data_IF_790503272147
#
_entry.id   IF_790503272147
#
_cell.length_a   1.000
_cell.length_b   1.000
_cell.length_c   1.000
_cell.angle_alpha   90.00
_cell.angle_beta   90.00
_cell.angle_gamma   90.00
#
_symmetry.space_group_name_H-M   'P 1'
#
loop_
_entity.id
_entity.type
_entity.pdbx_description
1 polymer ?
#
# COMPACT_ATOMS: atom_id res chain seq x y z
N UNK A 1 24.04 6.73 1.02
CA UNK A 1 23.60 5.78 0.18
C UNK A 1 21.74 5.76 0.32
N UNK A 2 21.42 6.04 -0.89
CA UNK A 2 20.43 6.32 -1.08
C UNK A 2 19.29 5.80 -0.41
N UNK A 3 18.40 5.56 0.59
CA UNK A 3 17.23 5.27 1.07
C UNK A 3 16.19 4.76 0.17
N UNK A 4 16.48 3.24 -0.04
CA UNK A 4 15.56 2.73 -1.07
C UNK A 4 14.13 2.71 -0.74
N UNK A 5 13.00 3.08 -1.09
CA UNK A 5 11.49 2.75 -0.93
C UNK A 5 11.38 1.39 -1.60
N UNK A 6 10.45 0.53 -0.69
CA UNK A 6 10.84 -0.76 -1.09
C UNK A 6 9.07 -0.69 -0.36
N UNK A 7 8.36 -1.45 -1.89
CA UNK A 7 7.03 -1.29 -1.83
C UNK A 7 6.55 -2.94 -2.24
N UNK A 8 6.32 -3.94 -0.77
CA UNK A 8 5.85 -5.07 -0.67
C UNK A 8 4.36 -5.36 -0.87
N UNK A 9 3.74 -5.88 -1.89
CA UNK A 9 2.09 -5.98 -1.53
C UNK A 9 2.58 -7.18 -0.77
N UNK A 10 1.25 -7.74 0.15
CA UNK A 10 1.09 -8.36 1.03
C UNK A 10 -0.52 -9.16 0.59
N UNK A 11 -0.33 -10.80 0.49
CA UNK A 11 -1.22 -11.89 -0.23
C UNK A 11 -2.37 -11.49 0.94
N UNK A 12 -3.58 -11.18 0.34
CA UNK A 12 -4.97 -10.49 0.06
C UNK A 12 -5.13 -9.85 1.32
N UNK A 13 -3.76 -8.89 0.99
CA UNK A 13 -3.91 -7.99 1.94
C UNK A 13 -3.14 -6.32 1.33
N UNK A 14 -2.67 -5.32 1.86
CA UNK A 14 -2.59 -4.43 1.97
C UNK A 14 -1.11 -4.17 1.15
N UNK A 15 -0.52 -2.69 0.49
CA UNK A 15 1.01 -2.22 0.17
C UNK A 15 1.48 -2.14 1.47
N UNK A 16 2.59 -2.61 1.26
CA UNK A 16 3.42 -2.45 2.87
C UNK A 16 5.01 -1.93 2.00
N UNK A 17 4.60 -0.40 2.37
CA UNK A 17 5.61 0.55 1.81
C UNK A 17 6.56 0.87 2.89
N UNK A 18 7.98 0.85 2.82
CA UNK A 18 9.20 0.80 4.13
C UNK A 18 10.30 1.77 2.81
N UNK A 19 10.96 2.83 3.71
CA UNK A 19 11.72 3.81 3.50
C UNK A 19 11.44 5.46 3.40
N UNK A 20 12.02 6.59 2.45
CA UNK A 20 11.20 7.54 2.46
C UNK A 20 10.57 7.30 1.57
N UNK A 21 9.21 8.15 1.81
CA UNK A 21 8.41 8.31 0.70
C UNK A 21 7.19 9.57 1.44
N UNK A 22 7.00 10.42 0.56
CA UNK A 22 5.59 10.88 0.66
C UNK A 22 4.11 10.74 0.20
N UNK A 23 3.63 10.65 0.91
CA UNK A 23 2.21 10.77 0.40
C UNK A 23 1.48 12.09 0.28
N UNK A 24 1.08 12.69 -0.93
CA UNK A 24 0.65 13.30 -1.40
C UNK A 24 -0.89 12.97 -1.86
N UNK A 25 -1.79 13.87 -1.85
CA UNK A 25 -3.18 13.12 -2.03
C UNK A 25 -3.62 14.11 -3.38
N UNK A 26 -4.47 13.82 -3.75
CA UNK A 26 -4.93 14.65 -5.38
C UNK A 26 -5.08 15.92 -4.99
N UNK A 27 -5.61 16.71 -3.50
CA UNK A 27 -5.56 18.33 -3.72
C UNK A 27 -4.33 18.29 -3.48
N UNK A 28 -3.14 18.14 -3.63
CA UNK A 28 -1.72 18.48 -3.21
C UNK A 28 -1.25 18.47 -1.15
N UNK A 29 -2.47 18.33 -0.94
CA UNK A 29 -2.07 17.59 0.64
C UNK A 29 -1.11 16.98 0.77
N UNK A 30 0.04 17.00 1.35
CA UNK A 30 0.88 16.26 1.85
C UNK A 30 0.78 15.31 3.41
N UNK A 31 0.39 14.23 3.52
CA UNK A 31 0.02 13.34 4.58
C UNK A 31 1.32 13.27 5.39
N UNK A 32 1.66 13.45 6.75
CA UNK A 32 2.42 12.63 7.96
C UNK A 32 3.01 11.44 7.56
N UNK A 33 3.94 10.63 7.56
CA UNK A 33 3.92 9.02 7.37
C UNK A 33 4.88 9.00 7.64
N UNK A 34 5.33 7.49 8.74
CA UNK A 34 6.52 7.18 9.50
C UNK A 34 7.49 6.86 8.23
N UNK A 35 8.35 6.20 7.92
CA UNK A 35 9.20 5.88 7.40
C UNK A 35 8.47 3.93 6.55
N UNK A 36 7.55 3.91 7.19
CA UNK A 36 6.28 2.90 6.68
C UNK A 36 5.27 3.25 6.64
N UNK A 37 4.23 2.57 6.05
CA UNK A 37 2.85 2.65 5.43
C UNK A 37 2.24 1.96 5.20
N UNK A 38 1.14 1.23 5.40
CA UNK A 38 0.34 -0.12 4.87
C UNK A 38 -1.26 1.04 4.02
N UNK A 39 -0.87 0.75 2.59
CA UNK A 39 -1.70 1.60 1.38
C UNK A 39 -2.49 0.84 1.07
N UNK A 40 -3.72 0.87 1.48
CA UNK A 40 -5.48 0.39 1.06
C UNK A 40 -4.84 -0.40 -0.74
N UNK A 41 -5.17 -1.89 -0.45
CA UNK A 41 -5.22 -2.21 -2.20
C UNK A 41 -6.50 -3.25 -2.39
N UNK A 42 -7.17 -3.06 -1.25
CA UNK A 42 -8.82 -3.83 -1.56
C UNK A 42 -9.26 -3.36 -1.98
N UNK A 43 -9.62 -1.61 -1.91
CA UNK A 43 -10.37 -0.60 -2.41
C UNK A 43 -11.59 -0.64 -1.02
N UNK A 44 -12.30 -1.03 -0.39
CA UNK A 44 -12.47 -0.69 1.21
C UNK A 44 -12.84 -0.17 1.95
N UNK A 45 -11.20 0.19 2.61
CA UNK A 45 -11.26 0.61 3.47
C UNK A 45 -11.41 2.28 3.90
N UNK A 46 -11.86 2.56 4.74
CA UNK A 46 -12.96 3.14 5.24
C UNK A 46 -11.62 4.75 5.59
N UNK A 47 -10.43 4.43 5.99
CA UNK A 47 -9.60 5.67 6.18
C UNK A 47 -8.32 5.54 4.95
N UNK A 48 -8.95 5.69 3.95
CA UNK A 48 -7.63 5.62 2.23
C UNK A 48 -7.24 7.42 2.42
N UNK A 49 -5.84 7.08 2.09
CA UNK A 49 -5.16 5.49 1.08
C UNK A 49 -4.77 4.99 1.96
N UNK A 50 -5.05 4.81 3.49
CA UNK A 50 -3.95 3.46 4.17
C UNK A 50 -5.26 2.57 4.19
N UNK A 51 -4.37 1.28 4.92
CA UNK A 51 -5.40 0.06 5.37
C UNK A 51 -6.01 0.00 6.48
N UNK A 52 -7.12 0.06 7.13
CA UNK A 52 -7.81 -0.10 8.49
C UNK A 52 -7.95 -1.79 8.65
N UNK A 53 -7.71 -2.47 8.12
CA UNK A 53 -8.02 -3.98 7.91
C UNK A 53 -9.30 -4.55 7.53
N UNK A 54 -9.99 -3.59 6.93
CA UNK A 54 -11.27 -4.09 6.12
C UNK A 54 -11.50 -5.00 4.95
N UNK A 55 -9.99 -5.01 4.79
CA UNK A 55 -9.79 -6.49 3.16
C UNK A 55 -9.76 -7.43 3.93
N UNK A 56 -9.30 -8.03 4.97
CA UNK A 56 -9.84 -8.91 5.71
C UNK A 56 -11.16 -9.51 5.64
N UNK A 57 -12.24 -8.40 6.36
CA UNK A 57 -13.37 -8.48 6.47
C UNK A 57 -14.20 -8.42 5.04
N UNK A 58 -14.11 -7.99 3.95
CA UNK A 58 -14.14 -7.89 2.51
C UNK A 58 -13.88 -9.21 1.65
N UNK A 59 -13.46 -9.88 2.18
CA UNK A 59 -12.74 -11.25 1.79
C UNK A 59 -12.27 -10.65 0.51
N UNK A 60 -10.73 -10.13 0.62
CA UNK A 60 -10.32 -9.73 -0.38
C UNK A 60 -9.47 -10.67 -0.96
N UNK A 61 -9.35 -11.49 -2.27
CA UNK A 61 -8.62 -12.24 -2.15
C UNK A 61 -7.70 -11.61 -3.66
N UNK A 62 -6.35 -12.07 -3.20
CA UNK A 62 -5.44 -11.62 -4.46
C UNK A 62 -4.06 -12.41 -4.07
N UNK A 63 -3.54 -13.14 -4.76
CA UNK A 63 -2.87 -14.41 -4.16
C UNK A 63 -1.53 -13.15 -5.36
N UNK A 64 -0.33 -13.60 -4.71
CA UNK A 64 0.94 -12.27 -4.67
C UNK A 64 1.22 -13.75 -5.95
N UNK A 65 1.02 -15.01 -6.27
CA UNK A 65 1.40 -15.00 -7.48
C UNK A 65 0.78 -14.97 -8.86
N UNK A 66 0.34 -14.02 -8.66
CA UNK A 66 -0.64 -13.33 -10.25
C UNK A 66 -0.02 -11.98 -10.13
N UNK A 67 0.74 -11.20 -9.46
CA UNK A 67 1.53 -10.39 -9.69
C UNK A 67 2.64 -10.39 -10.44
N UNK A 68 2.64 -11.10 -11.75
CA UNK A 68 3.85 -11.14 -13.01
C UNK A 68 4.53 -9.81 -12.99
N UNK A 69 6.18 -9.94 -12.53
CA UNK A 69 6.45 -8.59 -13.22
C UNK A 69 6.21 -8.32 -14.07
N UNK A 70 5.77 -7.01 -14.62
CA UNK A 70 5.62 -6.21 -16.09
C UNK A 70 7.22 -6.58 -16.62
N UNK A 71 7.42 -7.52 -17.16
CA UNK A 71 8.31 -7.70 -18.58
C UNK A 71 8.40 -6.14 -19.34
N UNK A 72 9.14 -4.80 -18.84
CA UNK A 72 8.91 -4.12 -20.09
C UNK A 72 9.96 -4.30 -21.45
#
# INVERSE_FOLDING_TARGET
>A
MADETIITPRENGPYHVKGPFKVVLSDGTELEVEDQAWLCRCGDSGTKPFCDGTHSKSGFVCDNAEMRPSEG
#
